data_IF_505960692110
#
_entry.id   IF_505960692110
#
_cell.length_a   1.000
_cell.length_b   1.000
_cell.length_c   1.000
_cell.angle_alpha   90.00
_cell.angle_beta   90.00
_cell.angle_gamma   90.00
#
_symmetry.space_group_name_H-M   'P 1'
#
loop_
_entity.id
_entity.type
_entity.pdbx_description
1 polymer ?
#
# COMPACT_ATOMS: atom_id res chain seq x y z
N UNK A 1 3.94 -11.32 -1.06
CA UNK A 1 3.22 -11.73 0.38
C UNK A 1 3.15 -11.59 0.91
N UNK A 2 1.98 -10.65 1.31
CA UNK A 2 1.67 -9.10 2.53
C UNK A 2 0.64 -9.74 3.43
N UNK A 3 0.21 -9.07 3.97
CA UNK A 3 -0.79 -9.52 5.37
C UNK A 3 -0.39 -9.75 6.53
N UNK A 4 0.92 -9.62 6.93
CA UNK A 4 1.83 -9.92 7.70
C UNK A 4 2.42 -8.55 9.05
N UNK A 5 2.08 -7.43 8.48
CA UNK A 5 2.27 -6.42 9.42
C UNK A 5 1.94 -6.69 10.78
N UNK A 6 0.95 -6.96 11.19
CA UNK A 6 -0.06 -7.00 12.51
C UNK A 6 -0.25 -8.27 13.08
N UNK A 7 0.81 -9.67 13.00
CA UNK A 7 0.56 -10.47 13.17
C UNK A 7 1.75 -10.71 14.41
N UNK A 8 2.04 -9.78 15.36
CA UNK A 8 2.52 -9.65 16.51
C UNK A 8 1.96 -9.01 17.51
N UNK A 9 1.00 -7.74 17.11
CA UNK A 9 0.33 -6.92 17.60
C UNK A 9 -1.60 -7.20 17.73
N UNK A 10 -1.74 -7.74 16.78
CA UNK A 10 -3.28 -8.04 17.34
C UNK A 10 -3.93 -9.32 16.90
N UNK A 11 -3.03 -9.87 17.99
CA UNK A 11 -3.03 -11.83 18.23
C UNK A 11 -4.35 -12.71 17.69
N UNK A 12 -5.36 -11.85 17.86
CA UNK A 12 -6.68 -12.65 17.43
C UNK A 12 -7.41 -11.80 16.48
N UNK A 13 -6.69 -10.91 15.80
CA UNK A 13 -7.19 -10.22 14.66
C UNK A 13 -6.72 -11.68 13.26
N UNK A 14 -7.61 -11.53 12.38
CA UNK A 14 -7.29 -12.37 11.16
C UNK A 14 -7.50 -11.48 10.02
N UNK A 15 -6.36 -11.71 8.90
CA UNK A 15 -5.99 -11.24 7.94
C UNK A 15 -6.47 -11.88 6.57
N UNK A 16 -7.47 -12.34 6.32
CA UNK A 16 -7.55 -13.39 5.04
C UNK A 16 -7.49 -12.19 4.23
N UNK A 17 -7.06 -13.67 2.83
CA UNK A 17 -6.68 -13.59 1.51
C UNK A 17 -8.36 -13.06 0.70
N UNK A 18 -8.00 -12.10 0.39
CA UNK A 18 -9.51 -11.31 -0.46
C UNK A 18 -9.27 -11.69 -2.08
N UNK A 19 -10.60 -12.25 -1.67
CA UNK A 19 -10.83 -12.86 -4.15
C UNK A 19 -10.95 -11.63 -4.76
N UNK A 20 -10.50 -11.48 -5.76
CA UNK A 20 -10.08 -10.13 -6.61
C UNK A 20 -10.94 -9.60 -6.90
N UNK A 21 -12.30 -9.93 -6.85
CA UNK A 21 -13.76 -8.72 -6.73
C UNK A 21 -14.14 -8.10 -5.39
N UNK A 22 -13.38 -8.79 -4.94
CA UNK A 22 -13.51 -8.27 -2.99
C UNK A 22 -12.43 -7.06 -3.00
N UNK A 23 -11.71 -7.37 -3.90
CA UNK A 23 -10.26 -6.92 -3.40
C UNK A 23 -10.40 -5.58 -4.61
N UNK A 24 -11.00 -5.58 -5.65
CA UNK A 24 -10.79 -4.27 -6.39
C UNK A 24 -12.27 -3.44 -5.80
N UNK A 25 -13.59 -3.82 -5.05
CA UNK A 25 -14.33 -3.06 -4.66
C UNK A 25 -13.22 -2.15 -3.24
N UNK A 26 -12.92 -2.95 -2.39
CA UNK A 26 -12.03 -2.10 -1.17
C UNK A 26 -10.81 -1.18 -1.53
N UNK A 27 -10.48 -1.65 -2.51
CA UNK A 27 -9.21 -0.72 -3.58
C UNK A 27 -10.21 0.36 -3.94
N UNK A 28 -11.04 0.59 -4.44
CA UNK A 28 -11.41 1.58 -4.89
C UNK A 28 -12.13 2.39 -3.59
N UNK A 29 -12.53 1.78 -2.86
CA UNK A 29 -13.12 2.46 -1.87
C UNK A 29 -12.16 3.12 -1.13
N UNK A 30 -10.98 2.28 -0.71
CA UNK A 30 -9.68 3.20 -0.16
C UNK A 30 -9.02 4.15 -0.77
N UNK A 31 -8.80 4.03 -2.41
CA UNK A 31 -8.26 5.52 -2.89
C UNK A 31 -8.97 6.32 -3.14
N UNK A 32 -10.36 6.52 -3.14
CA UNK A 32 -11.25 7.72 -2.69
C UNK A 32 -11.61 8.27 -1.57
N UNK A 33 -10.80 7.61 -0.52
CA UNK A 33 -10.54 8.20 0.64
C UNK A 33 -9.23 9.13 0.92
N UNK A 34 -8.02 8.10 0.32
CA UNK A 34 -6.77 9.17 0.30
C UNK A 34 -6.71 9.79 -1.29
N UNK A 35 -7.99 10.06 -1.94
CA UNK A 35 -7.41 10.92 -3.37
C UNK A 35 -7.70 12.43 -2.78
N UNK A 36 -8.35 13.03 -1.87
CA UNK A 36 -8.02 14.29 -1.34
C UNK A 36 -6.68 14.64 -0.39
N UNK A 37 -6.67 13.62 -0.09
CA UNK A 37 -5.05 13.86 1.03
C UNK A 37 -3.88 14.13 -0.10
N UNK A 38 -3.77 13.35 -1.08
CA UNK A 38 -2.87 13.51 -1.63
C UNK A 38 -2.69 13.79 -3.14
N UNK A 39 -1.55 14.58 -3.76
CA UNK A 39 -2.00 14.72 -5.18
C UNK A 39 -1.96 13.77 -6.08
N UNK A 40 -1.27 12.87 -6.63
CA UNK A 40 -1.29 11.59 -6.84
C UNK A 40 -1.34 10.05 -5.74
N UNK A 41 -2.29 9.87 -6.24
CA UNK A 41 -2.62 8.29 -5.77
C UNK A 41 -2.38 6.91 -6.55
N UNK A 42 -2.07 6.33 -6.69
CA UNK A 42 -1.95 4.85 -7.03
C UNK A 42 -1.96 3.47 -6.72
N UNK A 43 -2.25 2.13 -6.86
CA UNK A 43 -1.95 1.00 -6.67
C UNK A 43 -0.94 0.75 -7.64
N UNK A 44 0.02 0.13 -7.44
CA UNK A 44 1.10 -0.47 -8.15
C UNK A 44 0.25 -1.58 -8.71
N UNK A 45 0.51 -1.76 -10.35
CA UNK A 45 -0.23 -2.61 -11.16
C UNK A 45 0.03 -4.40 -10.82
N UNK A 46 -0.91 -5.19 -10.06
CA UNK A 46 -0.56 -6.33 -9.86
C UNK A 46 -0.72 -7.76 -11.04
N UNK A 47 -0.26 -8.52 -10.54
CA UNK A 47 0.08 -9.65 -11.82
C UNK A 47 -2.01 -10.05 -11.90
N UNK A 48 -1.99 -10.37 -13.46
CA UNK A 48 -3.13 -10.39 -13.75
C UNK A 48 -3.90 -11.90 -13.44
N UNK A 49 -3.13 -12.73 -13.53
CA UNK A 49 -3.44 -13.98 -13.38
C UNK A 49 -3.40 -14.38 -11.35
N UNK A 50 -3.53 -12.94 -10.59
CA UNK A 50 -3.11 -13.44 -8.96
C UNK A 50 -4.74 -14.17 -8.76
N UNK A 51 -5.33 -15.21 -8.28
CA UNK A 51 -6.44 -15.32 -7.64
C UNK A 51 -6.72 -14.74 -6.52
N UNK A 52 -6.22 -14.22 -5.58
CA UNK A 52 -6.41 -13.39 -4.23
C UNK A 52 -5.47 -12.50 -3.85
N UNK A 53 -5.47 -11.64 -3.18
CA UNK A 53 -4.27 -10.96 -2.29
C UNK A 53 -4.46 -10.45 -1.34
N UNK A 54 -3.59 -10.60 -0.25
CA UNK A 54 -3.06 -9.98 0.89
C UNK A 54 -3.36 -9.12 1.51
N UNK A 55 -3.17 -7.84 0.78
CA UNK A 55 -3.16 -6.57 1.15
C UNK A 55 -3.68 -5.44 0.08
N UNK A 56 -3.64 -4.22 0.41
CA UNK A 56 -3.61 -3.05 -0.62
C UNK A 56 -2.54 -1.82 -0.75
N UNK A 57 -2.04 -1.96 -1.80
CA UNK A 57 -0.79 -1.27 -1.80
C UNK A 57 -1.33 0.13 -2.12
N UNK A 58 -1.08 1.11 -1.91
CA UNK A 58 -0.77 2.34 -2.47
C UNK A 58 0.26 3.04 -2.27
N UNK A 59 1.07 3.88 -3.59
CA UNK A 59 1.70 4.84 -3.87
C UNK A 59 1.62 6.41 -3.57
N UNK A 60 1.48 7.42 -3.25
CA UNK A 60 1.25 8.42 -3.08
C UNK A 60 2.25 9.45 -3.07
N UNK A 61 1.79 10.69 -3.63
CA UNK A 61 2.58 11.79 -3.59
C UNK A 61 1.88 12.82 -3.19
N UNK A 62 2.56 14.02 -3.10
CA UNK A 62 2.28 15.89 -2.85
C UNK A 62 1.27 15.92 -2.42
N UNK A 63 1.23 15.63 -0.81
CA UNK A 63 -0.34 15.88 0.08
C UNK A 63 -0.69 17.07 -0.02
N UNK A 64 -1.53 16.95 -0.03
CA UNK A 64 -2.33 18.17 -0.76
C UNK A 64 -2.81 19.17 1.19
N UNK A 65 -2.83 18.67 2.06
CA UNK A 65 -2.71 19.77 3.75
C UNK A 65 -1.61 20.24 3.68
N UNK A 66 -1.81 21.46 4.16
CA UNK A 66 -1.08 22.46 4.68
C UNK A 66 -0.74 22.02 6.08
N UNK A 67 -0.80 21.14 6.39
CA UNK A 67 0.55 20.25 7.06
C UNK A 67 1.71 19.99 6.93
N UNK A 68 2.85 20.34 7.42
CA UNK A 68 3.99 20.09 6.81
C UNK A 68 4.22 18.55 6.92
N UNK A 69 4.56 18.11 5.56
CA UNK A 69 4.41 16.84 5.87
C UNK A 69 5.98 15.96 5.88
N UNK A 70 5.93 15.25 6.81
CA UNK A 70 7.45 14.96 7.32
C UNK A 70 7.66 14.23 8.57
N UNK A 71 6.18 14.21 9.15
CA UNK A 71 6.06 13.31 10.71
C UNK A 71 4.75 12.73 10.94
N UNK A 72 5.25 11.37 12.10
CA UNK A 72 3.99 10.48 12.09
C UNK A 72 2.49 11.04 12.52
N UNK A 73 2.47 12.63 12.50
CA UNK A 73 1.06 13.30 12.44
C UNK A 73 0.75 13.04 10.85
N UNK A 74 1.38 13.11 9.97
CA UNK A 74 0.47 13.24 9.00
C UNK A 74 -0.10 11.44 8.37
N UNK A 75 0.52 10.63 9.24
CA UNK A 75 -0.06 8.55 9.22
C UNK A 75 -1.03 8.34 9.92
N UNK A 76 -1.42 9.58 11.31
CA UNK A 76 -2.55 9.50 11.72
C UNK A 76 -3.77 10.03 10.93
N UNK A 77 -3.46 11.58 10.22
CA UNK A 77 -4.07 11.69 9.06
C UNK A 77 -4.56 10.54 8.19
N UNK A 78 -3.89 9.78 7.86
CA UNK A 78 -3.75 8.49 6.87
C UNK A 78 -5.10 7.33 7.62
N UNK A 79 -4.36 7.23 8.91
CA UNK A 79 -5.21 6.24 9.43
C UNK A 79 -6.42 6.57 9.83
N UNK A 80 -7.26 7.63 9.96
CA UNK A 80 -8.17 7.81 10.58
C UNK A 80 -9.17 8.42 8.67
N UNK A 81 -8.41 8.87 8.00
CA UNK A 81 -9.13 8.41 6.64
C UNK A 81 -9.20 7.53 6.05
N UNK A 82 -8.26 5.90 6.22
CA UNK A 82 -8.42 4.92 5.68
C UNK A 82 -9.54 3.97 6.92
N UNK A 83 -9.91 4.72 7.68
CA UNK A 83 -10.97 3.87 9.09
C UNK A 83 -10.15 2.60 10.10
N UNK A 84 -8.54 2.94 9.43
CA UNK A 84 -7.61 1.73 10.52
C UNK A 84 -7.72 2.16 12.06
N UNK A 85 -7.48 0.80 12.39
CA UNK A 85 -7.86 0.70 13.89
C UNK A 85 -6.62 0.43 14.61
N UNK A 86 -5.52 0.13 13.69
CA UNK A 86 -4.32 -0.17 14.15
C UNK A 86 -3.45 0.55 12.92
N UNK A 87 -2.15 0.69 13.32
CA UNK A 87 -0.88 1.47 12.30
C UNK A 87 0.65 0.95 13.14
N UNK A 88 1.46 0.41 11.65
CA UNK A 88 2.84 -0.17 12.20
C UNK A 88 3.50 0.94 10.47
N UNK A 89 4.23 2.55 12.05
CA UNK A 89 4.49 3.45 11.18
C UNK A 89 6.21 3.21 10.59
N UNK A 90 6.37 3.41 8.74
CA UNK A 90 7.61 3.30 8.15
C UNK A 90 7.85 3.98 7.55
N UNK A 91 8.67 3.72 6.89
CA UNK A 91 8.88 4.22 4.87
C UNK A 91 7.30 4.05 4.30
N UNK A 92 7.04 2.45 4.23
CA UNK A 92 6.13 2.20 3.66
C UNK A 92 4.93 1.68 5.53
N UNK A 93 4.34 2.54 5.62
CA UNK A 93 3.27 2.68 6.50
C UNK A 93 2.03 1.32 6.40
N UNK A 94 1.90 0.39 7.50
CA UNK A 94 0.70 -0.62 7.33
C UNK A 94 -0.23 -0.09 8.69
N UNK A 95 -1.47 -0.45 7.78
CA UNK A 95 -2.94 -0.07 8.48
C UNK A 95 -3.56 -1.33 8.68
N UNK A 96 -4.44 -1.96 9.53
CA UNK A 96 -5.18 -2.49 10.27
C UNK A 96 -6.37 -2.02 9.99
N UNK A 97 -7.41 -1.99 8.59
CA UNK A 97 -8.62 -1.63 8.07
C UNK A 97 -9.83 -2.65 8.91
N UNK A 98 -10.73 -2.51 9.20
CA UNK A 98 -11.78 -3.13 9.64
C UNK A 98 -12.43 -3.83 8.40
N UNK A 99 -12.80 -5.06 8.00
CA UNK A 99 -13.49 -5.81 7.02
C UNK A 99 -14.62 -5.29 6.72
N UNK A 100 -15.90 -5.05 8.13
CA UNK A 100 -17.08 -4.31 8.45
C UNK A 100 -17.13 -2.94 7.85
N UNK A 101 -15.96 -2.41 7.57
CA UNK A 101 -16.18 -0.89 6.72
C UNK A 101 -16.36 -1.04 5.26
N UNK A 102 -16.14 -2.05 4.76
CA UNK A 102 -16.82 -2.30 3.42
C UNK A 102 -18.11 -3.02 3.28
N UNK A 103 -18.13 -4.26 4.37
CA UNK A 103 -19.14 -5.19 4.45
C UNK A 103 -19.45 -4.93 5.66
N UNK A 104 -20.67 -4.49 6.19
CA UNK A 104 -21.18 -4.64 7.38
C UNK A 104 -21.66 -5.90 8.02
N UNK A 105 -22.05 -6.45 7.03
CA UNK A 105 -22.34 -8.44 7.68
C UNK A 105 -20.97 -9.24 8.46
N UNK A 106 -19.98 -8.76 8.20
CA UNK A 106 -18.26 -9.08 8.36
C UNK A 106 -18.03 -8.92 9.67
N UNK A 107 -17.46 -10.27 10.33
CA UNK A 107 -17.13 -10.65 11.65
C UNK A 107 -15.88 -9.27 12.46
N UNK A 108 -16.26 -9.13 13.57
CA UNK A 108 -15.40 -7.82 13.93
C UNK A 108 -13.41 -7.73 13.80
N UNK A 109 -13.36 -9.06 14.50
CA UNK A 109 -11.67 -9.56 14.12
C UNK A 109 -11.49 -9.83 12.75
N UNK A 110 -12.03 -9.39 11.44
CA UNK A 110 -11.44 -9.46 10.38
C UNK A 110 -10.84 -8.34 9.92
N UNK A 111 -9.78 -8.05 9.67
CA UNK A 111 -9.47 -6.56 9.16
C UNK A 111 -8.50 -7.11 7.34
N UNK A 112 -8.50 -5.97 6.49
CA UNK A 112 -7.14 -5.60 5.75
C UNK A 112 -6.39 -5.23 5.67
N UNK A 113 -5.15 -5.61 5.48
CA UNK A 113 -3.94 -4.71 5.50
C UNK A 113 -3.71 -4.11 4.37
N UNK A 114 -3.69 -2.58 4.37
CA UNK A 114 -3.26 -1.81 3.52
C UNK A 114 -1.92 -0.94 3.69
N UNK A 115 -1.20 -1.06 3.09
CA UNK A 115 0.11 -0.63 3.02
C UNK A 115 0.56 0.97 2.01
N UNK A 116 0.69 1.71 2.51
CA UNK A 116 0.87 2.98 2.23
C UNK A 116 1.87 3.74 1.80
N UNK A 117 2.63 3.55 1.05
CA UNK A 117 4.24 4.53 0.53
C UNK A 117 4.02 5.80 -0.16
N UNK A 118 4.77 6.70 1.32
CA UNK A 118 4.32 7.83 1.15
C UNK A 118 6.06 8.65 0.15
N UNK A 119 6.00 8.80 -0.94
CA UNK A 119 7.12 9.16 -1.55
C UNK A 119 7.31 10.69 -1.37
N UNK A 120 8.58 11.48 -1.52
CA UNK A 120 9.12 12.32 -1.32
C UNK A 120 8.85 13.33 -3.14
N UNK A 121 9.04 12.51 -4.10
CA UNK A 121 8.42 13.74 -5.20
C UNK A 121 7.91 12.84 -6.25
N UNK A 122 7.76 13.77 -7.18
CA UNK A 122 6.94 12.86 -8.25
C UNK A 122 7.47 11.76 -9.37
N UNK A 123 8.96 12.03 -9.20
CA UNK A 123 9.80 11.05 -9.48
C UNK A 123 10.00 10.12 -9.14
N UNK A 124 10.35 10.02 -7.89
CA UNK A 124 10.16 8.66 -6.69
C UNK A 124 8.72 8.01 -7.23
N UNK A 125 7.95 8.26 -7.13
CA UNK A 125 6.40 8.03 -7.34
C UNK A 125 6.36 7.00 -7.99
N UNK A 126 6.88 7.92 -9.87
CA UNK A 126 6.89 7.28 -10.88
C UNK A 126 7.39 6.02 -11.04
N UNK A 127 8.88 5.99 -10.32
CA UNK A 127 9.39 5.24 -10.04
C UNK A 127 9.10 3.83 -9.30
N UNK A 128 8.55 4.20 -7.96
CA UNK A 128 8.18 3.15 -7.29
C UNK A 128 7.03 2.33 -8.03
N UNK A 129 5.93 3.00 -8.36
CA UNK A 129 4.79 2.59 -9.04
C UNK A 129 5.28 1.37 -10.08
N UNK A 130 6.12 1.89 -11.09
CA UNK A 130 6.70 0.72 -12.42
C UNK A 130 7.89 -0.53 -11.46
N UNK A 131 8.39 0.15 -10.35
CA UNK A 131 9.29 -1.36 -10.42
C UNK A 131 8.33 -2.11 -8.92
N UNK A 132 7.64 -1.75 -8.06
CA UNK A 132 6.29 -2.49 -7.69
C UNK A 132 5.23 -2.72 -8.68
N UNK A 133 4.90 -2.52 -9.72
CA UNK A 133 4.85 -3.23 -10.46
C UNK A 133 4.75 -4.56 -11.41
N UNK A 134 3.43 -5.43 -11.47
CA UNK A 134 4.03 -6.27 -12.53
C UNK A 134 4.74 -7.67 -11.52
N UNK A 135 4.73 -7.98 -10.17
CA UNK A 135 5.16 -8.89 -9.68
C UNK A 135 6.77 -8.56 -9.51
N UNK A 136 7.21 -9.95 -10.07
CA UNK A 136 8.75 -9.66 -10.29
C UNK A 136 9.61 -9.17 -10.97
N UNK A 137 8.98 -8.23 -11.86
CA UNK A 137 9.53 -7.27 -12.94
C UNK A 137 10.71 -6.48 -12.46
N UNK A 138 10.26 -6.20 -11.36
CA UNK A 138 11.46 -5.11 -10.89
C UNK A 138 12.31 -6.22 -10.46
N UNK A 139 12.44 -7.21 -9.80
CA UNK A 139 13.40 -7.75 -9.32
C UNK A 139 13.88 -8.36 -10.35
N UNK A 140 13.33 -8.96 -11.64
CA UNK A 140 13.83 -9.31 -12.97
C UNK A 140 15.06 -8.42 -13.72
N UNK A 141 14.44 -7.16 -13.81
CA UNK A 141 15.64 -5.72 -14.53
C UNK A 141 16.40 -5.37 -13.57
N UNK A 142 16.21 -5.81 -12.28
CA UNK A 142 17.32 -5.74 -11.50
C UNK A 142 18.70 -6.77 -11.43
N UNK A 143 18.41 -8.04 -11.46
CA UNK A 143 18.90 -9.15 -12.30
C UNK A 143 19.45 -9.60 -13.02
N UNK A 144 18.79 -8.66 -14.75
CA UNK A 144 19.68 -7.82 -15.74
C UNK A 144 20.79 -7.13 -15.36
N UNK A 145 19.98 -6.10 -14.89
CA UNK A 145 20.82 -4.84 -15.11
C UNK A 145 22.68 -5.21 -14.34
N UNK A 146 22.66 -6.35 -13.12
CA UNK A 146 23.35 -6.70 -12.64
C UNK A 146 24.47 -7.43 -13.55
N UNK A 147 24.04 -7.99 -14.56
CA UNK A 147 25.07 -8.53 -15.49
C UNK A 147 26.07 -7.55 -16.41
N UNK A 148 25.58 -6.41 -16.60
CA UNK A 148 26.53 -4.98 -17.08
C UNK A 148 26.95 -4.52 -16.22
N UNK A 149 27.37 -4.97 -14.50
CA UNK A 149 27.53 -4.05 -13.73
C UNK A 149 26.72 -3.22 -13.62
N UNK A 150 25.37 -2.72 -14.12
CA UNK A 150 24.69 -2.03 -12.95
C UNK A 150 23.93 -2.05 -12.30
N UNK A 151 23.38 -1.51 -11.97
CA UNK A 151 22.47 -1.34 -10.29
C UNK A 151 20.93 -0.75 -10.49
N UNK A 152 20.08 -1.00 -10.72
CA UNK A 152 18.68 -0.49 -11.17
C UNK A 152 17.56 -1.00 -9.92
N UNK A 153 17.19 0.39 -9.16
CA UNK A 153 16.18 -0.03 -8.45
C UNK A 153 14.89 1.59 -8.41
N UNK A 154 14.76 1.44 -6.91
CA UNK A 154 13.33 2.76 -6.84
C UNK A 154 14.14 3.84 -6.53
N UNK A 155 15.57 4.01 -6.57
CA UNK A 155 16.29 5.38 -6.91
C UNK A 155 17.04 5.70 -8.02
N UNK A 156 16.58 4.91 -9.29
CA UNK A 156 16.73 5.02 -10.44
C UNK A 156 18.39 4.07 -11.19
N UNK A 157 18.61 4.34 -11.82
CA UNK A 157 19.79 3.35 -12.77
C UNK A 157 21.68 4.01 -12.33
N UNK A 158 22.16 3.33 -11.88
CA UNK A 158 23.79 3.84 -11.60
C UNK A 158 24.45 2.74 -11.86
#
# INVERSE_FOLDING_TARGET
MGGRAFAHHLLTATFPRLPTPRYAHIQRVLHARLAPLYARVATPREAPEKPDHGDVDFVVVGPTTTASLGTDADADVVREALGAVACVYGRTSNFAVPLRAFEPEEEEDRYVQVDVNVCEDVEEWERVVFFHGYGDLGMILGVLARSVRLHMGEKGLK
#
